data_IF_886807895800
#
_entry.id   IF_886807895800
#
_cell.length_a   1.000
_cell.length_b   1.000
_cell.length_c   1.000
_cell.angle_alpha   90.00
_cell.angle_beta   90.00
_cell.angle_gamma   90.00
#
_symmetry.space_group_name_H-M   'P 1'
#
loop_
_entity.id
_entity.type
_entity.pdbx_description
1 polymer ?
#
# COMPACT_ATOMS: atom_id res chain seq x y z
N UNK A 1 -6.71 3.91 -8.05
CA UNK A 1 -5.55 3.37 -6.91
C UNK A 1 -4.26 3.90 -7.97
N UNK A 2 -3.29 3.99 -7.16
CA UNK A 2 -2.11 4.59 -7.94
C UNK A 2 -0.69 3.75 -6.91
N UNK A 3 0.41 3.63 -7.55
CA UNK A 3 1.13 2.68 -6.59
C UNK A 3 2.10 4.63 -5.91
N UNK A 4 2.27 5.10 -6.84
CA UNK A 4 2.73 6.56 -6.16
C UNK A 4 4.45 6.66 -6.44
N UNK A 5 4.72 7.78 -6.53
CA UNK A 5 4.54 9.39 -6.73
C UNK A 5 3.19 9.48 -7.94
N UNK A 6 2.66 10.53 -7.27
CA UNK A 6 1.64 10.58 -8.50
C UNK A 6 1.97 12.41 -8.84
N UNK A 7 2.33 12.12 -10.54
CA UNK A 7 1.88 13.31 -11.12
C UNK A 7 1.50 14.30 -11.74
N UNK A 8 0.85 15.00 -10.99
CA UNK A 8 -0.27 16.05 -10.99
C UNK A 8 -0.72 16.61 -12.20
N UNK A 9 -1.46 16.51 -12.57
CA UNK A 9 -2.33 17.06 -14.10
C UNK A 9 -1.51 16.34 -15.37
N UNK A 10 -0.61 15.71 -15.37
CA UNK A 10 -0.03 14.93 -16.25
C UNK A 10 -0.51 13.25 -16.14
N UNK A 11 -0.74 12.92 -15.04
CA UNK A 11 -0.82 11.23 -15.28
C UNK A 11 -2.42 11.05 -14.57
N UNK A 12 -2.66 12.00 -13.32
CA UNK A 12 -3.79 12.35 -12.67
C UNK A 12 -3.97 13.67 -12.79
N UNK A 13 -5.49 13.53 -12.40
CA UNK A 13 -5.90 15.04 -12.27
C UNK A 13 -5.88 15.02 -10.86
N UNK A 14 -5.31 16.36 -10.15
CA UNK A 14 -5.03 16.69 -8.63
C UNK A 14 -6.62 16.42 -7.87
N UNK A 15 -7.51 16.75 -8.76
CA UNK A 15 -8.38 16.89 -7.79
C UNK A 15 -9.38 15.13 -7.73
N UNK A 16 -8.68 14.34 -8.13
CA UNK A 16 -9.31 13.16 -8.61
C UNK A 16 -8.03 12.40 -6.91
N UNK A 17 -7.08 12.77 -6.64
CA UNK A 17 -6.56 12.08 -5.72
C UNK A 17 -7.30 12.13 -4.55
N UNK A 18 -8.12 13.19 -3.84
CA UNK A 18 -8.67 13.65 -2.94
C UNK A 18 -9.90 13.25 -3.08
N UNK A 19 -10.35 12.84 -4.35
CA UNK A 19 -12.07 12.66 -4.55
C UNK A 19 -12.65 11.75 -4.01
N UNK A 20 -13.64 11.25 -3.38
CA UNK A 20 -14.78 10.08 -2.30
C UNK A 20 -14.30 8.68 -3.12
N UNK A 21 -14.26 9.02 -4.37
CA UNK A 21 -13.83 7.47 -5.14
C UNK A 21 -12.87 6.84 -4.58
N UNK A 22 -11.71 7.51 -4.62
CA UNK A 22 -10.11 7.30 -4.80
C UNK A 22 -10.12 6.67 -3.96
N UNK A 23 -8.95 5.80 -3.96
CA UNK A 23 -8.43 4.38 -3.56
C UNK A 23 -6.58 5.21 -2.87
N UNK A 24 -6.08 6.07 -3.51
CA UNK A 24 -4.88 6.51 -4.12
C UNK A 24 -4.37 6.40 -2.10
N UNK A 25 -4.67 6.67 -0.95
CA UNK A 25 -4.34 6.88 0.76
C UNK A 25 -5.05 5.71 1.35
N UNK A 26 -5.87 4.48 1.12
CA UNK A 26 -6.32 4.00 1.09
C UNK A 26 -5.10 2.78 1.14
N UNK A 27 -4.91 2.70 -0.39
CA UNK A 27 -3.75 1.30 -0.68
C UNK A 27 -2.73 2.02 -0.43
N UNK A 28 -2.05 2.70 -0.33
CA UNK A 28 -0.66 2.95 0.24
C UNK A 28 -0.39 2.94 2.20
N UNK A 29 -1.64 3.07 2.99
CA UNK A 29 -1.82 2.47 4.16
C UNK A 29 -1.94 1.05 3.93
N UNK A 30 -2.50 0.54 3.67
CA UNK A 30 -2.59 -1.23 3.08
C UNK A 30 -1.40 -1.48 3.06
N UNK A 31 -0.11 -0.60 1.93
CA UNK A 31 0.93 -1.58 1.58
C UNK A 31 1.80 -1.92 2.92
N UNK A 32 1.52 -1.16 3.45
CA UNK A 32 2.10 -1.52 4.97
C UNK A 32 1.83 -2.65 5.77
N UNK A 33 0.32 -3.16 5.93
CA UNK A 33 0.47 -4.17 6.37
C UNK A 33 -0.05 -5.22 5.77
N UNK A 34 0.53 -5.08 4.31
CA UNK A 34 1.07 -6.17 3.38
C UNK A 34 2.09 -6.87 3.50
N UNK A 35 3.01 -5.65 3.47
CA UNK A 35 4.89 -6.03 3.62
C UNK A 35 4.56 -6.70 4.73
N UNK A 36 4.15 -6.10 6.13
CA UNK A 36 4.30 -7.16 7.46
C UNK A 36 3.45 -8.06 7.22
N UNK A 37 2.87 -8.44 6.76
CA UNK A 37 2.02 -9.88 7.05
C UNK A 37 3.03 -10.30 5.59
N UNK A 38 4.01 -10.02 4.52
CA UNK A 38 4.81 -10.78 3.87
C UNK A 38 5.78 -11.12 4.69
N UNK A 39 6.35 -9.89 5.49
CA UNK A 39 7.55 -10.93 6.25
C UNK A 39 7.22 -11.87 6.90
N UNK A 40 6.53 -11.59 8.13
CA UNK A 40 5.66 -12.22 9.23
C UNK A 40 5.61 -14.31 8.38
N UNK A 41 4.79 -13.81 6.98
CA UNK A 41 4.61 -15.23 6.12
C UNK A 41 5.49 -15.79 6.02
N UNK A 42 7.06 -15.16 5.52
CA UNK A 42 8.16 -15.94 5.24
C UNK A 42 9.00 -16.09 6.66
N UNK A 43 9.08 -15.46 7.32
CA UNK A 43 9.28 -15.66 9.13
C UNK A 43 8.64 -17.46 9.52
N UNK A 44 7.75 -17.39 9.37
CA UNK A 44 7.03 -18.19 9.88
C UNK A 44 7.20 -19.63 9.17
N UNK A 45 7.41 -19.37 7.80
CA UNK A 45 7.26 -20.45 6.59
C UNK A 45 8.76 -21.07 6.85
N UNK A 46 10.05 -20.18 7.09
CA UNK A 46 11.06 -20.82 7.21
C UNK A 46 11.60 -21.13 8.96
N UNK A 47 10.65 -20.95 9.44
CA UNK A 47 10.49 -21.27 11.35
C UNK A 47 11.69 -20.48 11.66
N UNK A 48 11.84 -19.47 11.48
CA UNK A 48 12.56 -17.95 11.78
C UNK A 48 12.04 -17.39 13.25
N UNK A 49 10.85 -17.70 13.64
CA UNK A 49 10.38 -17.01 14.74
C UNK A 49 8.84 -16.67 13.74
N UNK A 50 8.25 -15.47 14.58
CA UNK A 50 6.96 -14.72 14.00
C UNK A 50 6.32 -13.65 15.56
N UNK A 51 5.40 -13.05 14.96
CA UNK A 51 4.66 -12.52 16.08
C UNK A 51 3.55 -13.97 16.36
N UNK A 52 2.94 -14.15 17.50
CA UNK A 52 2.19 -14.85 17.97
C UNK A 52 1.08 -15.14 17.20
#
# INVERSE_FOLDING_TARGET
>A
MHPGPINRGVEWDGDLVEAPKSRYAVQMHNGVFVRMAMIEAVLRGRKLGGLE
#
